data_IF_017024583845
#
_entry.id   IF_017024583845
#
_cell.length_a   1.000
_cell.length_b   1.000
_cell.length_c   1.000
_cell.angle_alpha   90.00
_cell.angle_beta   90.00
_cell.angle_gamma   90.00
#
_symmetry.space_group_name_H-M   'P 1'
#
loop_
_entity.id
_entity.type
_entity.pdbx_description
1 polymer ?
#
# COMPACT_ATOMS: atom_id res chain seq x y z
N UNK A 1 -1.98 -5.69 -5.01
CA UNK A 1 -1.92 -4.28 -4.11
C UNK A 1 -0.32 -4.91 -3.71
N UNK A 2 -0.25 -5.72 -2.72
CA UNK A 2 0.78 -6.09 -1.77
C UNK A 2 1.94 -6.07 -2.99
N UNK A 3 1.72 -7.12 -4.33
CA UNK A 3 3.36 -7.27 -5.11
C UNK A 3 3.47 -6.27 -6.04
N UNK A 4 2.57 -5.34 -5.87
CA UNK A 4 2.74 -3.97 -6.88
C UNK A 4 3.90 -3.39 -6.31
N UNK A 5 3.28 -3.06 -4.54
CA UNK A 5 4.14 -2.55 -3.74
C UNK A 5 5.17 -2.59 -3.14
N UNK A 6 5.33 -4.37 -3.14
CA UNK A 6 7.03 -4.86 -3.29
C UNK A 6 7.48 -4.63 -4.28
N UNK A 7 7.06 -4.32 -5.96
CA UNK A 7 7.90 -4.11 -6.77
C UNK A 7 8.91 -2.54 -7.14
N UNK A 8 7.67 -1.61 -5.96
CA UNK A 8 7.68 -0.04 -5.89
C UNK A 8 9.35 0.02 -5.32
N UNK A 9 8.74 -0.84 -3.69
CA UNK A 9 10.01 -1.06 -2.59
C UNK A 9 11.31 -1.09 -3.75
N UNK A 10 11.50 -2.60 -4.51
CA UNK A 10 12.52 -2.82 -4.85
C UNK A 10 13.02 -1.60 -5.87
N UNK A 11 12.66 -1.28 -6.97
CA UNK A 11 12.63 0.34 -7.70
C UNK A 11 13.31 1.38 -7.03
N UNK A 12 12.51 1.24 -5.57
CA UNK A 12 13.60 2.68 -4.83
C UNK A 12 14.26 2.57 -3.38
N UNK A 13 15.04 1.14 -4.30
CA UNK A 13 15.93 0.75 -2.96
C UNK A 13 15.73 0.62 -1.72
N UNK A 14 14.37 0.03 -1.19
CA UNK A 14 14.07 -0.49 0.23
C UNK A 14 14.17 -1.97 0.13
N UNK A 15 14.88 -2.00 1.61
CA UNK A 15 15.26 -3.14 1.67
C UNK A 15 13.67 -3.79 2.49
N UNK A 16 13.24 -5.12 2.12
CA UNK A 16 12.24 -5.58 2.22
C UNK A 16 12.64 -6.70 3.75
N UNK A 17 12.19 -6.14 4.51
CA UNK A 17 12.15 -7.07 6.21
C UNK A 17 11.22 -7.89 6.72
N UNK A 18 11.54 -8.59 7.72
CA UNK A 18 9.90 -8.67 8.65
C UNK A 18 10.20 -9.28 9.98
N UNK A 19 9.49 -8.65 10.92
CA UNK A 19 9.78 -8.61 12.52
C UNK A 19 8.94 -9.24 13.22
N UNK A 20 8.91 -9.64 14.53
CA UNK A 20 8.32 -10.80 15.02
C UNK A 20 6.84 -9.73 15.24
N UNK A 21 5.44 -10.29 15.44
CA UNK A 21 4.61 -9.60 15.60
C UNK A 21 3.98 -9.56 17.33
N UNK A 22 5.13 -10.69 18.42
CA UNK A 22 4.67 -10.45 19.46
C UNK A 22 6.51 -10.29 20.36
N UNK A 23 6.37 -9.18 20.81
CA UNK A 23 7.82 -8.41 21.47
C UNK A 23 7.58 -8.25 23.01
N UNK A 24 8.44 -8.28 23.40
CA UNK A 24 8.72 -8.30 24.94
C UNK A 24 8.73 -6.73 25.33
N UNK A 25 7.47 -6.50 26.42
CA UNK A 25 7.39 -5.64 26.93
C UNK A 25 8.41 -4.69 27.23
N UNK A 26 9.54 -4.91 27.41
CA UNK A 26 10.55 -3.99 27.95
C UNK A 26 11.40 -3.12 26.76
N UNK A 27 10.59 -3.87 25.52
CA UNK A 27 11.24 -2.68 24.26
C UNK A 27 10.10 -1.72 23.97
N UNK A 28 8.77 -1.76 24.17
CA UNK A 28 7.67 -0.63 24.04
C UNK A 28 8.07 0.48 25.34
N UNK A 29 8.54 0.24 26.40
CA UNK A 29 8.62 0.71 27.64
C UNK A 29 9.91 1.89 26.71
N UNK A 30 11.11 1.34 26.43
CA UNK A 30 12.17 1.63 25.95
C UNK A 30 11.73 2.93 24.98
N UNK A 31 11.24 2.39 23.92
CA UNK A 31 10.32 3.40 22.91
C UNK A 31 9.47 4.18 23.35
N UNK A 32 9.02 4.10 24.64
CA UNK A 32 7.57 5.06 24.63
C UNK A 32 6.79 4.95 24.37
N UNK A 33 6.64 3.74 23.91
CA UNK A 33 5.24 3.19 23.58
C UNK A 33 4.47 2.55 24.72
N UNK A 34 4.98 2.38 25.45
CA UNK A 34 4.47 1.98 26.71
C UNK A 34 3.03 2.80 27.69
N UNK A 35 4.05 3.76 27.74
CA UNK A 35 3.49 5.13 28.36
C UNK A 35 2.16 6.00 28.12
N UNK A 36 2.52 5.80 26.72
CA UNK A 36 1.88 6.87 25.31
C UNK A 36 0.61 6.20 25.10
N UNK A 37 0.24 4.52 25.15
CA UNK A 37 -0.06 3.91 23.93
C UNK A 37 -0.55 2.20 24.52
N UNK A 38 -0.07 2.12 25.39
CA UNK A 38 -0.38 1.00 26.22
C UNK A 38 -1.91 0.51 26.22
N UNK A 39 -2.71 2.07 26.83
CA UNK A 39 -4.65 1.42 26.49
C UNK A 39 -4.60 1.08 25.37
N UNK A 40 -4.07 1.36 23.68
CA UNK A 40 -4.63 0.91 22.39
C UNK A 40 -3.53 -0.59 22.31
N UNK A 41 -2.72 -1.17 23.28
CA UNK A 41 -2.05 -2.72 23.07
C UNK A 41 -2.89 -3.32 23.03
N UNK A 42 -2.80 -4.79 22.49
CA UNK A 42 -2.95 -6.56 23.06
C UNK A 42 -1.78 -6.60 23.83
N UNK A 43 -1.83 -7.13 24.72
CA UNK A 43 -0.87 -7.59 25.69
C UNK A 43 -1.22 -9.18 26.25
N UNK A 44 -0.01 -9.62 26.08
CA UNK A 44 -0.25 -11.46 26.48
C UNK A 44 0.99 -11.38 27.36
N UNK A 45 0.92 -12.73 28.41
CA UNK A 45 2.22 -13.08 28.75
C UNK A 45 2.42 -14.97 28.85
N UNK A 46 3.90 -15.35 28.69
CA UNK A 46 4.14 -16.31 28.40
C UNK A 46 5.40 -16.42 29.46
N UNK A 47 5.90 -17.41 30.12
CA UNK A 47 6.93 -18.10 30.75
C UNK A 47 7.25 -16.98 32.06
N UNK A 48 6.62 -16.29 32.65
CA UNK A 48 6.59 -15.38 33.20
C UNK A 48 7.25 -13.84 33.02
N UNK A 49 7.02 -13.75 31.28
CA UNK A 49 7.31 -12.37 30.69
C UNK A 49 6.13 -12.01 30.29
N UNK A 50 5.64 -10.23 30.13
CA UNK A 50 4.97 -9.64 29.34
C UNK A 50 5.44 -9.14 28.28
N UNK A 51 4.59 -9.54 27.37
CA UNK A 51 4.53 -9.08 25.76
C UNK A 51 3.17 -8.39 25.35
N UNK A 52 4.06 -7.72 24.00
CA UNK A 52 2.73 -7.09 23.55
C UNK A 52 3.01 -7.75 22.24
N UNK A 53 1.43 -7.92 21.52
CA UNK A 53 0.84 -7.51 19.93
C UNK A 53 1.87 -6.18 19.29
N UNK A 54 2.66 -6.04 18.36
CA UNK A 54 2.99 -4.68 17.90
C UNK A 54 1.78 -3.93 17.62
N UNK A 55 1.60 -2.46 17.49
CA UNK A 55 0.87 -2.07 17.22
C UNK A 55 1.49 -1.06 15.86
N UNK A 56 2.52 -1.15 15.79
CA UNK A 56 3.55 -0.50 14.79
C UNK A 56 4.67 -1.19 14.61
N UNK A 57 5.99 -1.27 13.45
CA UNK A 57 6.66 -1.61 13.48
C UNK A 57 7.95 -0.97 13.87
N UNK A 58 8.23 0.63 13.45
CA UNK A 58 9.01 1.10 13.97
C UNK A 58 10.17 0.50 15.14
N UNK A 59 9.80 0.31 16.35
CA UNK A 59 11.03 -0.34 17.34
C UNK A 59 11.89 -1.70 16.63
N UNK A 60 11.19 -2.56 16.18
CA UNK A 60 11.55 -3.96 15.80
C UNK A 60 12.69 -3.49 14.59
N UNK A 61 12.19 -2.28 13.97
CA UNK A 61 13.09 -1.98 12.49
C UNK A 61 14.74 -1.37 12.97
N UNK A 62 14.16 -0.82 14.33
CA UNK A 62 15.39 -0.22 14.92
C UNK A 62 16.13 -1.17 15.46
N UNK A 63 15.77 -2.10 16.07
CA UNK A 63 16.44 -3.26 16.36
C UNK A 63 17.16 -4.20 14.98
N UNK A 64 17.07 -3.94 14.01
CA UNK A 64 17.45 -4.14 12.66
C UNK A 64 18.62 -3.70 12.09
N UNK A 65 18.42 -2.33 12.48
CA UNK A 65 19.40 -1.39 12.29
C UNK A 65 20.74 -1.44 13.14
N UNK A 66 19.82 -1.56 14.78
CA UNK A 66 21.24 -1.70 15.81
C UNK A 66 21.97 -3.07 15.70
N UNK A 67 21.58 -4.43 14.06
CA UNK A 67 22.44 -5.06 13.62
C UNK A 67 23.49 -4.99 13.20
N UNK A 68 24.60 -4.53 13.47
CA UNK A 68 25.64 -4.11 13.02
C UNK A 68 26.68 -2.70 13.14
N UNK A 69 27.65 -2.24 12.69
CA UNK A 69 27.85 -1.31 12.66
C UNK A 69 27.55 -0.10 11.07
N UNK A 70 27.12 1.22 11.31
CA UNK A 70 26.72 1.30 10.05
C UNK A 70 27.87 2.93 9.79
N UNK A 71 28.10 2.92 8.97
CA UNK A 71 28.86 4.56 8.73
C UNK A 71 27.96 5.24 8.05
N UNK A 72 28.37 6.70 8.01
CA UNK A 72 27.59 7.58 7.13
C UNK A 72 27.55 7.09 5.70
N UNK A 73 28.34 6.57 4.83
CA UNK A 73 28.16 6.25 3.89
C UNK A 73 27.31 5.21 3.58
N UNK A 74 26.70 4.25 4.62
CA UNK A 74 25.82 3.35 4.40
C UNK A 74 24.33 3.78 4.55
N UNK A 75 24.47 5.11 4.81
CA UNK A 75 23.17 5.95 4.72
C UNK A 75 22.53 6.86 3.41
N UNK A 76 21.54 7.14 3.37
CA UNK A 76 20.51 6.15 3.81
C UNK A 76 19.63 4.84 3.56
N UNK A 77 19.55 4.18 5.23
CA UNK A 77 19.39 2.58 5.08
C UNK A 77 18.09 2.77 4.67
N UNK A 78 17.20 1.84 4.15
CA UNK A 78 15.51 2.05 4.10
C UNK A 78 14.59 0.78 4.15
N UNK A 79 14.27 0.52 5.31
CA UNK A 79 13.76 -1.05 5.93
C UNK A 79 12.41 -0.69 5.63
N UNK A 80 11.61 -1.54 4.64
CA UNK A 80 10.49 -1.66 4.16
C UNK A 80 9.34 -2.96 5.19
N UNK A 81 8.35 -3.02 5.63
CA UNK A 81 7.71 -4.43 5.88
C UNK A 81 6.26 -4.10 5.52
N UNK A 82 5.56 -5.22 5.16
CA UNK A 82 4.48 -5.53 5.01
C UNK A 82 3.40 -5.94 6.37
N UNK A 83 3.47 -5.22 7.38
CA UNK A 83 3.81 -5.25 8.69
C UNK A 83 2.76 -5.67 9.09
N UNK A 84 1.89 -6.91 10.07
CA UNK A 84 0.89 -6.88 10.52
C UNK A 84 0.44 -6.85 12.23
N UNK A 85 0.58 -5.21 12.37
CA UNK A 85 0.13 -4.48 13.48
C UNK A 85 -1.38 -4.51 14.08
N UNK A 86 -1.54 -4.98 15.65
CA UNK A 86 -2.54 -4.63 16.10
C UNK A 86 -3.20 -3.39 16.74
N UNK A 87 -4.58 -2.98 17.03
CA UNK A 87 -4.18 -1.80 17.98
C UNK A 87 -5.60 -2.48 18.58
N UNK A 88 -5.85 -2.10 20.04
CA UNK A 88 -7.16 -2.16 20.60
C UNK A 88 -8.15 -1.51 20.73
N UNK A 89 -8.46 -1.24 19.41
CA UNK A 89 -9.40 -0.15 19.19
C UNK A 89 -10.78 -0.18 20.03
N UNK A 90 -11.70 0.50 20.50
CA UNK A 90 -12.81 0.46 20.93
C UNK A 90 -13.72 -0.36 19.74
N UNK A 91 -14.83 -1.21 20.69
CA UNK A 91 -15.47 -2.18 19.80
C UNK A 91 -16.57 -1.02 18.89
N UNK A 92 -17.13 -0.05 19.55
CA UNK A 92 -17.67 0.34 18.85
C UNK A 92 -17.36 1.59 17.81
N UNK A 93 -16.18 1.28 17.29
CA UNK A 93 -15.28 2.20 16.14
C UNK A 93 -14.99 1.70 15.78
N UNK A 94 -15.15 0.23 15.46
CA UNK A 94 -15.24 -0.87 14.22
C UNK A 94 -15.95 -0.64 13.09
N UNK A 95 -15.13 -0.65 11.71
CA UNK A 95 -16.02 -0.34 10.63
C UNK A 95 -15.29 -1.47 9.71
N UNK A 96 -15.86 -2.46 9.01
CA UNK A 96 -15.82 -3.15 7.97
C UNK A 96 -13.84 -3.21 7.73
N UNK A 97 -13.62 -2.90 6.46
CA UNK A 97 -12.19 -2.63 6.18
C UNK A 97 -11.98 -1.30 6.40
N UNK A 98 -12.39 0.04 6.71
CA UNK A 98 -12.22 1.06 7.29
C UNK A 98 -11.60 1.30 8.60
N UNK A 99 -11.71 0.70 9.73
CA UNK A 99 -11.18 1.01 10.89
C UNK A 99 -11.39 -1.23 11.69
N UNK A 100 -10.31 -1.21 11.98
CA UNK A 100 -10.25 -2.58 12.02
C UNK A 100 -8.88 -2.60 13.40
N UNK A 101 -9.57 -3.91 14.15
CA UNK A 101 -8.29 -4.02 15.19
C UNK A 101 -6.86 -4.82 14.65
N UNK A 102 -6.86 -5.67 13.91
CA UNK A 102 -5.75 -5.92 12.72
C UNK A 102 -5.69 -5.60 11.41
N UNK A 103 -4.15 -5.00 10.92
CA UNK A 103 -3.67 -4.13 9.79
C UNK A 103 -2.49 -4.53 9.34
N UNK A 104 -2.47 -4.48 8.17
CA UNK A 104 -0.96 -4.43 7.69
C UNK A 104 -0.84 -3.70 6.64
N UNK A 105 0.29 -2.50 7.04
CA UNK A 105 0.20 -1.57 6.59
C UNK A 105 2.14 -1.63 5.62
N UNK A 106 1.87 -1.06 4.09
CA UNK A 106 3.19 -0.64 3.73
C UNK A 106 4.35 0.44 4.15
N UNK A 107 4.04 -0.55 5.45
CA UNK A 107 5.28 0.70 6.34
C UNK A 107 6.18 0.33 6.16
N UNK A 108 7.45 1.72 5.96
CA UNK A 108 8.91 1.62 5.46
C UNK A 108 9.39 2.79 6.82
N UNK A 109 10.88 2.74 7.43
CA UNK A 109 11.81 3.17 8.13
C UNK A 109 12.92 3.66 7.31
N UNK A 110 13.11 4.83 7.49
CA UNK A 110 14.42 5.05 6.66
C UNK A 110 15.26 6.19 7.45
N UNK A 111 16.66 5.41 7.84
CA UNK A 111 17.48 5.95 8.66
C UNK A 111 19.00 6.76 7.92
N UNK A 112 18.28 8.09 7.88
CA UNK A 112 19.40 8.89 6.94
C UNK A 112 20.17 9.77 8.08
N UNK A 113 20.75 10.72 7.66
CA UNK A 113 21.38 12.03 8.24
C UNK A 113 20.74 12.88 8.20
N UNK A 114 21.01 14.47 8.60
CA UNK A 114 19.61 15.85 9.01
C UNK A 114 19.84 16.02 7.52
N UNK A 115 20.91 15.81 7.23
CA UNK A 115 20.97 16.73 5.66
C UNK A 115 20.48 15.54 4.45
N UNK A 116 20.32 14.56 4.84
CA UNK A 116 19.82 13.72 3.95
C UNK A 116 18.03 13.56 4.20
N UNK A 117 17.53 14.23 4.91
CA UNK A 117 16.37 14.24 5.14
C UNK A 117 15.40 14.56 4.15
N UNK A 118 15.55 16.26 3.86
CA UNK A 118 15.02 16.69 2.05
C UNK A 118 15.24 15.63 1.01
N UNK A 119 16.51 15.69 0.45
CA UNK A 119 16.39 14.34 -0.11
C UNK A 119 15.33 13.30 -0.28
N UNK A 120 15.47 12.46 0.72
CA UNK A 120 14.65 11.41 0.97
C UNK A 120 13.32 11.47 1.04
N UNK A 121 12.68 12.64 1.64
CA UNK A 121 11.08 12.90 1.34
C UNK A 121 10.91 13.38 0.03
N UNK A 122 11.46 14.03 -0.72
CA UNK A 122 11.24 14.38 -1.73
C UNK A 122 11.78 12.89 -2.73
N UNK A 123 12.47 11.71 -2.85
CA UNK A 123 12.20 10.52 -3.35
C UNK A 123 10.80 9.83 -3.33
N UNK A 124 10.40 9.93 -1.88
CA UNK A 124 9.24 9.62 -1.33
C UNK A 124 8.00 10.15 -1.69
N UNK A 125 8.02 11.27 -2.28
CA UNK A 125 7.06 12.20 -2.85
C UNK A 125 6.60 11.58 -4.07
N UNK A 126 7.50 11.38 -4.98
CA UNK A 126 7.86 10.89 -6.29
C UNK A 126 7.21 9.29 -6.50
N UNK A 127 7.76 8.66 -5.33
CA UNK A 127 7.02 7.18 -5.29
C UNK A 127 5.76 7.06 -4.91
N UNK A 128 5.01 8.39 -4.21
CA UNK A 128 4.25 7.92 -3.20
C UNK A 128 3.33 8.52 -4.96
N UNK A 129 3.58 9.49 -5.48
CA UNK A 129 2.64 10.09 -6.77
C UNK A 129 2.69 9.13 -7.63
N UNK A 130 3.81 8.31 -8.58
CA UNK A 130 3.39 7.26 -9.03
C UNK A 130 2.55 6.39 -8.30
N UNK A 131 2.40 5.79 -7.22
CA UNK A 131 1.58 4.93 -6.96
C UNK A 131 0.31 5.11 -6.95
N UNK A 132 -0.28 6.45 -6.54
CA UNK A 132 -1.71 7.21 -6.29
C UNK A 132 -1.93 7.12 -7.82
N UNK A 133 -1.05 7.75 -8.61
CA UNK A 133 -1.73 7.83 -10.46
C UNK A 133 -1.66 6.33 -10.92
N UNK A 134 -1.02 5.13 -10.40
CA UNK A 134 -1.39 3.91 -10.94
C UNK A 134 -2.73 3.32 -10.21
N UNK A 135 -2.59 3.73 -9.62
CA UNK A 135 -4.16 3.67 -8.84
C UNK A 135 -5.34 4.13 -9.08
N UNK A 136 -5.19 5.61 -9.96
CA UNK A 136 -6.08 6.03 -10.12
C UNK A 136 -6.66 7.72 -9.82
N UNK A 137 -5.46 7.39 -8.52
CA UNK A 137 -5.66 8.93 -8.18
C UNK A 137 -4.93 10.06 -8.47
N UNK A 138 -5.63 11.17 -9.03
CA UNK A 138 -5.06 11.86 -9.53
C UNK A 138 -5.06 13.76 -9.22
N UNK A 139 -5.58 13.49 -7.94
CA UNK A 139 -6.10 14.41 -7.37
C UNK A 139 -5.43 13.90 -5.42
N UNK A 140 -4.75 14.49 -5.41
CA UNK A 140 -3.35 14.20 -3.83
C UNK A 140 -3.83 15.68 -3.07
N UNK A 141 -4.00 15.87 -1.94
CA UNK A 141 -4.64 16.91 -1.30
C UNK A 141 -3.34 16.69 0.03
N UNK A 142 -2.01 17.56 0.13
CA UNK A 142 -1.47 17.67 0.89
C UNK A 142 -1.27 18.41 1.98
N UNK A 143 -1.30 17.88 3.52
CA UNK A 143 -1.38 18.59 4.77
C UNK A 143 -0.06 18.67 5.67
N UNK A 144 0.54 19.69 5.90
CA UNK A 144 1.78 19.73 6.38
C UNK A 144 1.24 19.70 8.21
N UNK A 145 1.23 18.54 9.25
CA UNK A 145 0.84 18.56 10.58
C UNK A 145 2.21 19.37 11.34
N UNK A 146 2.08 20.30 12.48
CA UNK A 146 3.38 20.80 12.82
C UNK A 146 2.85 20.65 14.24
N UNK A 147 3.62 21.24 15.47
CA UNK A 147 3.89 20.85 16.20
C UNK A 147 2.78 20.32 17.57
N UNK A 148 1.97 19.90 18.60
CA UNK A 148 1.34 19.35 19.33
C UNK A 148 1.65 19.98 20.27
N UNK A 149 0.59 20.40 21.43
CA UNK A 149 0.95 20.77 22.56
C UNK A 149 1.63 20.11 23.49
N UNK A 150 1.70 18.76 23.64
CA UNK A 150 2.03 17.28 24.73
C UNK A 150 3.49 17.17 23.44
N UNK A 151 4.90 17.02 23.29
CA UNK A 151 5.68 16.91 22.66
C UNK A 151 7.07 16.72 23.28
N UNK A 152 7.43 15.54 22.47
CA UNK A 152 9.44 15.42 22.70
C UNK A 152 10.17 16.25 22.19
N UNK A 153 11.54 16.74 22.54
CA UNK A 153 12.25 17.22 21.76
C UNK A 153 12.42 18.43 21.89
N UNK A 154 13.34 19.47 22.18
CA UNK A 154 13.84 20.44 21.90
C UNK A 154 12.56 21.77 20.95
N UNK A 155 12.32 23.21 21.48
CA UNK A 155 12.32 23.53 20.15
C UNK A 155 13.14 23.86 18.94
N UNK A 156 14.21 24.10 18.85
CA UNK A 156 15.23 24.02 18.06
C UNK A 156 15.13 22.83 16.83
N UNK A 157 15.18 21.72 17.54
CA UNK A 157 15.19 20.24 16.82
C UNK A 157 13.11 20.43 16.00
N UNK A 158 12.86 20.95 16.54
CA UNK A 158 11.19 20.95 15.73
C UNK A 158 11.18 22.00 14.67
N UNK A 159 11.88 23.32 15.61
CA UNK A 159 11.62 24.13 14.36
C UNK A 159 12.64 23.73 13.18
N UNK A 160 13.52 22.90 12.73
CA UNK A 160 14.24 21.80 11.76
C UNK A 160 13.09 21.32 11.34
N UNK A 161 12.92 20.29 11.97
CA UNK A 161 12.08 19.21 11.41
C UNK A 161 10.88 19.60 10.43
N UNK A 162 9.98 20.92 11.18
CA UNK A 162 9.45 21.68 10.20
C UNK A 162 9.42 22.29 8.85
N UNK A 163 10.57 23.22 9.28
CA UNK A 163 11.28 23.94 8.38
C UNK A 163 11.94 22.91 6.55
N UNK A 164 12.43 21.25 7.21
CA UNK A 164 13.12 20.34 6.54
C UNK A 164 11.53 19.87 5.58
N UNK A 165 10.87 19.60 6.08
CA UNK A 165 9.32 18.98 5.73
C UNK A 165 8.71 20.42 4.73
N UNK A 166 8.73 21.75 5.09
CA UNK A 166 8.22 22.33 4.45
C UNK A 166 8.92 22.93 2.93
N UNK A 167 10.27 23.10 3.33
CA UNK A 167 11.19 23.19 2.37
C UNK A 167 11.49 21.97 1.14
N UNK A 168 11.09 20.53 1.84
CA UNK A 168 10.92 19.39 0.95
C UNK A 168 9.46 20.12 -0.07
N UNK A 169 8.42 20.09 1.16
CA UNK A 169 7.17 20.11 -0.12
C UNK A 169 7.22 21.37 -1.05
N UNK A 170 7.82 22.68 -0.81
CA UNK A 170 8.26 23.38 -1.70
C UNK A 170 8.90 23.24 -2.93
N UNK A 171 10.02 22.81 -3.00
CA UNK A 171 11.01 22.23 -4.21
C UNK A 171 10.33 21.11 -5.01
N UNK A 172 8.99 19.92 -4.29
CA UNK A 172 8.17 18.93 -5.42
C UNK A 172 7.29 19.89 -6.11
N UNK A 173 7.21 21.56 -5.53
CA UNK A 173 5.98 22.05 -6.13
C UNK A 173 4.45 21.43 -5.82
N UNK A 174 4.56 21.10 -4.63
CA UNK A 174 3.44 20.92 -4.16
C UNK A 174 2.83 21.92 -3.35
N UNK A 175 1.39 22.24 -3.59
CA UNK A 175 0.38 22.99 -2.56
C UNK A 175 0.44 22.34 -1.08
N UNK A 176 -0.10 22.52 -0.18
CA UNK A 176 -0.21 22.05 1.18
C UNK A 176 -0.66 23.29 1.96
N UNK A 177 -1.61 22.70 2.86
CA UNK A 177 -2.54 23.23 4.28
C UNK A 177 -1.69 22.76 5.25
N UNK A 178 -1.08 23.78 6.11
CA UNK A 178 -0.60 23.83 7.53
C UNK A 178 -1.45 23.31 8.62
N UNK A 179 -1.60 22.28 9.06
CA UNK A 179 -2.49 21.82 10.49
C UNK A 179 -1.53 22.18 11.40
N UNK A 180 -1.86 23.29 12.73
CA UNK A 180 -1.39 23.65 13.52
C UNK A 180 -1.68 23.05 14.81
N UNK A 181 -0.89 21.94 15.32
CA UNK A 181 -0.82 20.78 16.49
C UNK A 181 -1.37 19.60 15.95
N UNK A 182 -1.20 19.20 15.23
CA UNK A 182 -1.99 18.08 14.54
C UNK A 182 -0.27 17.12 14.56
N UNK A 183 0.39 17.47 14.48
CA UNK A 183 1.55 16.83 14.73
C UNK A 183 1.73 15.55 15.38
N UNK A 184 2.59 14.48 15.32
CA UNK A 184 2.90 13.08 16.37
C UNK A 184 3.47 13.52 17.40
N UNK A 185 3.55 13.11 18.66
CA UNK A 185 4.51 13.65 19.70
C UNK A 185 5.47 14.03 19.72
N UNK A 186 6.73 13.24 18.57
CA UNK A 186 7.88 12.62 18.09
C UNK A 186 8.17 13.51 17.07
N UNK A 187 7.37 14.36 16.09
CA UNK A 187 7.82 14.77 15.10
C UNK A 187 6.77 15.43 14.44
N UNK A 188 6.75 16.12 13.47
CA UNK A 188 5.75 17.00 12.29
C UNK A 188 5.23 15.77 11.34
N UNK A 189 4.76 15.65 10.43
CA UNK A 189 4.20 14.98 9.76
C UNK A 189 3.36 15.76 8.13
N UNK A 190 3.64 15.02 6.86
CA UNK A 190 2.70 14.92 5.95
C UNK A 190 1.80 14.41 5.75
N UNK A 191 0.82 14.39 5.50
CA UNK A 191 0.12 13.65 5.23
C UNK A 191 -0.52 13.99 3.56
N UNK A 192 -1.05 13.00 2.92
CA UNK A 192 -1.24 12.70 1.85
C UNK A 192 -2.94 12.27 1.69
N UNK A 193 -3.78 13.05 1.62
CA UNK A 193 -5.61 12.55 1.43
C UNK A 193 -5.74 12.71 0.06
N UNK A 194 -6.64 11.29 -0.43
CA UNK A 194 -7.03 11.00 -1.43
C UNK A 194 -8.60 11.29 -2.22
N UNK A 195 -9.30 11.92 -2.92
CA UNK A 195 -10.11 11.95 -2.96
C UNK A 195 -11.19 11.26 -4.10
N UNK A 196 -11.75 10.51 -4.00
CA UNK A 196 -12.31 9.49 -4.69
C UNK A 196 -13.24 9.57 -5.46
N UNK A 197 -13.76 8.94 -6.04
CA UNK A 197 -14.58 9.20 -7.46
C UNK A 197 -15.93 9.81 -6.74
N UNK A 198 -16.43 9.65 -5.33
CA UNK A 198 -17.63 10.11 -4.84
C UNK A 198 -17.33 11.65 -4.32
N UNK A 199 -15.92 12.05 -4.37
CA UNK A 199 -15.60 13.49 -3.64
C UNK A 199 -15.32 13.25 -2.38
N UNK A 200 -15.28 11.95 -1.61
CA UNK A 200 -14.89 11.79 -0.37
C UNK A 200 -13.36 12.02 0.28
N UNK A 201 -13.08 12.73 1.06
CA UNK A 201 -11.25 12.55 1.66
C UNK A 201 -10.85 11.68 2.34
N UNK A 202 -9.96 10.97 1.92
CA UNK A 202 -9.09 9.83 2.52
C UNK A 202 -8.05 10.05 3.28
N UNK A 203 -7.56 9.94 3.91
CA UNK A 203 -5.80 9.98 4.05
C UNK A 203 -5.45 8.72 4.42
N UNK A 204 -4.59 8.67 3.22
CA UNK A 204 -3.82 7.32 3.18
C UNK A 204 -2.25 7.69 3.61
N UNK A 205 -1.43 8.25 2.75
CA UNK A 205 -0.33 8.44 2.53
C UNK A 205 0.42 8.99 3.85
N UNK A 206 1.57 8.99 4.56
CA UNK A 206 2.11 9.93 5.08
C UNK A 206 4.09 9.92 5.31
N UNK A 207 4.51 10.82 5.79
CA UNK A 207 5.82 11.01 6.03
C UNK A 207 5.78 11.45 7.14
N UNK A 208 6.58 11.04 8.15
CA UNK A 208 6.55 11.21 9.38
C UNK A 208 8.61 11.46 9.86
N UNK A 209 8.42 12.93 10.62
CA UNK A 209 10.37 12.79 10.95
C UNK A 209 10.26 12.15 12.68
N UNK A 210 10.74 11.67 12.43
CA UNK A 210 11.61 11.20 14.22
C UNK A 210 12.88 11.29 14.55
N UNK A 211 13.25 12.52 15.64
CA UNK A 211 14.67 12.59 16.37
C UNK A 211 14.85 11.55 17.25
N UNK A 212 13.76 11.46 17.90
CA UNK A 212 13.66 10.69 19.01
C UNK A 212 13.56 8.82 19.11
N UNK A 213 13.27 8.21 18.72
CA UNK A 213 13.00 6.77 18.89
C UNK A 213 14.74 6.38 18.26
N UNK A 214 15.19 7.09 17.57
CA UNK A 214 16.90 6.02 16.88
C UNK A 214 17.54 6.84 18.52
N UNK A 215 17.53 7.71 19.10
CA UNK A 215 18.17 7.88 20.93
C UNK A 215 17.45 7.32 21.68
N UNK A 216 16.32 6.79 21.85
CA UNK A 216 15.73 6.29 22.83
C UNK A 216 15.57 4.98 22.23
N UNK A 217 16.42 3.92 21.72
CA UNK A 217 16.80 2.64 21.03
C UNK A 217 18.24 2.67 20.78
N UNK A 218 19.23 3.33 21.26
CA UNK A 218 20.61 3.16 21.19
C UNK A 218 21.27 3.29 19.50
N UNK A 219 20.18 3.76 18.89
CA UNK A 219 20.91 3.98 17.13
C UNK A 219 21.63 4.57 17.32
N UNK A 220 22.67 4.30 16.79
CA UNK A 220 24.02 4.93 15.83
C UNK A 220 24.88 4.71 15.14
N UNK A 221 25.35 5.71 13.90
CA UNK A 221 26.00 5.46 12.71
C UNK A 221 27.56 6.23 13.28
N UNK A 222 28.46 5.69 12.49
CA UNK A 222 29.80 6.47 12.12
C UNK A 222 29.70 7.27 11.32
N UNK A 223 30.25 8.75 12.17
CA UNK A 223 30.31 9.98 10.82
C UNK A 223 31.38 9.88 10.39
N UNK A 224 31.60 11.21 9.60
CA UNK A 224 32.77 11.34 8.84
C UNK A 224 34.27 11.70 9.92
N UNK A 225 34.17 12.53 10.70
CA UNK A 225 34.57 12.54 11.80
C UNK A 225 35.03 11.86 12.89
N UNK A 226 34.44 10.38 12.70
CA UNK A 226 34.43 9.06 13.53
C UNK A 226 33.52 9.87 14.81
N UNK A 227 33.13 10.57 14.62
CA UNK A 227 32.04 10.55 15.88
C UNK A 227 31.12 9.55 16.03
N UNK A 228 30.63 9.19 17.05
CA UNK A 228 28.99 8.04 16.73
C UNK A 228 27.60 8.90 16.93
N UNK A 229 26.76 9.65 15.90
CA UNK A 229 25.96 9.81 16.23
C UNK A 229 24.36 9.24 15.91
N UNK A 230 23.11 9.30 16.35
CA UNK A 230 21.86 8.78 15.97
C UNK A 230 21.29 9.39 14.83
N UNK A 231 21.16 8.25 14.04
CA UNK A 231 20.34 8.82 12.77
C UNK A 231 19.06 9.53 13.01
N UNK A 232 18.48 10.28 12.07
CA UNK A 232 17.48 10.83 11.86
C UNK A 232 16.17 9.81 10.98
N UNK A 233 15.21 9.33 11.85
CA UNK A 233 14.30 8.32 11.23
C UNK A 233 13.18 9.19 10.40
N UNK A 234 13.11 8.49 9.22
CA UNK A 234 11.37 8.60 8.97
C UNK A 234 10.73 7.48 8.53
N UNK A 235 9.13 7.80 9.08
CA UNK A 235 8.59 6.44 8.92
C UNK A 235 7.32 7.13 8.35
N UNK A 236 7.29 5.77 6.89
CA UNK A 236 5.90 6.69 5.80
C UNK A 236 5.55 5.07 5.51
N UNK A 237 4.44 5.42 5.07
CA UNK A 237 3.30 4.71 4.25
C UNK A 237 2.60 5.33 2.97
N UNK A 238 2.82 4.88 1.91
CA UNK A 238 1.62 5.25 0.68
C UNK A 238 0.35 5.00 0.77
N UNK A 239 0.20 3.21 0.83
CA UNK A 239 -1.48 3.21 1.00
C UNK A 239 -1.77 3.59 2.31
N UNK A 240 -1.00 3.65 3.29
CA UNK A 240 -1.73 3.18 4.76
C UNK A 240 -2.12 1.86 5.05
N UNK A 241 -2.75 1.18 5.61
CA UNK A 241 -3.28 0.16 5.88
C UNK A 241 -3.47 -1.00 4.75
N UNK A 242 -3.54 -1.64 4.27
CA UNK A 242 -3.75 -2.61 3.05
C UNK A 242 -5.58 -3.08 3.17
N UNK A 243 -6.08 -3.14 4.51
CA UNK A 243 -7.28 -3.16 4.34
C UNK A 243 -8.35 -2.00 3.86
N UNK A 244 -7.79 -0.80 4.61
CA UNK A 244 -8.41 0.37 4.52
C UNK A 244 -8.74 0.57 2.75
N UNK A 245 -7.18 0.38 2.46
CA UNK A 245 -7.27 0.90 1.01
C UNK A 245 -8.01 -0.21 -0.01
N UNK A 246 -8.01 -0.96 0.19
CA UNK A 246 -8.91 -2.00 -0.64
C UNK A 246 -9.99 -1.65 -0.24
N UNK A 247 -10.64 -1.10 1.16
CA UNK A 247 -11.98 -0.65 1.26
C UNK A 247 -12.10 0.63 0.33
N UNK A 248 -11.54 1.84 0.45
CA UNK A 248 -11.08 2.83 -0.63
C UNK A 248 -11.21 2.49 -2.01
N UNK A 249 -10.45 1.39 -2.46
CA UNK A 249 -10.78 1.03 -3.90
C UNK A 249 -11.76 0.43 -4.42
N UNK A 250 -12.28 -0.15 -3.44
CA UNK A 250 -13.76 -1.05 -3.60
C UNK A 250 -14.60 0.03 -3.82
N UNK A 251 -14.69 1.10 -3.43
CA UNK A 251 -16.00 2.29 -3.15
C UNK A 251 -15.41 3.04 -4.29
N UNK A 252 -14.55 3.48 -4.68
CA UNK A 252 -13.59 4.78 -5.76
C UNK A 252 -14.04 3.97 -6.76
N UNK A 253 -14.08 2.49 -6.98
CA UNK A 253 -14.51 2.11 -8.35
C UNK A 253 -16.12 1.39 -8.43
N UNK A 254 -16.75 1.47 -7.11
CA UNK A 254 -18.17 0.84 -7.02
C UNK A 254 -17.95 -0.39 -7.09
N UNK A 255 -17.11 -1.09 -6.93
CA UNK A 255 -16.99 -2.22 -7.11
C UNK A 255 -16.37 -2.95 -8.69
N UNK A 256 -16.25 -2.29 -9.50
CA UNK A 256 -15.58 -1.71 -10.69
C UNK A 256 -13.87 -1.69 -11.19
N UNK A 257 -13.59 -2.38 -10.66
CA UNK A 257 -12.03 -2.64 -10.64
C UNK A 257 -11.25 -2.67 -12.06
N UNK A 258 -10.34 -1.62 -12.07
CA UNK A 258 -9.28 -1.71 -13.33
C UNK A 258 -8.98 -2.93 -13.51
N UNK A 259 -8.75 -3.80 -15.12
CA UNK A 259 -8.51 -5.27 -15.36
C UNK A 259 -7.34 -5.65 -14.02
N UNK A 260 -6.51 -4.92 -14.07
CA UNK A 260 -5.29 -5.07 -13.14
C UNK A 260 -5.44 -5.82 -11.93
N UNK A 261 -6.27 -4.80 -11.40
CA UNK A 261 -6.96 -5.02 -10.08
C UNK A 261 -7.95 -5.75 -9.76
N UNK A 262 -8.84 -6.31 -11.09
CA UNK A 262 -10.01 -7.44 -11.17
C UNK A 262 -9.70 -8.13 -10.37
N UNK A 263 -10.20 -9.30 -9.52
CA UNK A 263 -10.29 -10.51 -8.76
C UNK A 263 -10.13 -11.30 -9.54
N UNK A 264 -11.08 -11.39 -10.66
CA UNK A 264 -11.58 -12.20 -11.85
C UNK A 264 -11.81 -11.12 -13.17
N UNK A 265 -10.32 -11.45 -13.93
CA UNK A 265 -9.89 -10.55 -14.90
C UNK A 265 -11.10 -10.89 -16.36
N UNK A 266 -11.35 -12.12 -16.52
CA UNK A 266 -11.84 -12.47 -17.88
C UNK A 266 -12.95 -13.60 -17.16
N UNK A 267 -14.11 -14.15 -17.84
CA UNK A 267 -14.67 -15.64 -17.38
C UNK A 267 -15.13 -15.64 -19.01
N UNK A 268 -14.91 -17.37 -18.93
CA UNK A 268 -14.54 -17.73 -20.43
C UNK A 268 -16.19 -18.70 -20.27
N UNK A 269 -16.86 -18.47 -21.30
CA UNK A 269 -17.92 -19.05 -20.84
C UNK A 269 -18.50 -19.58 -22.24
N UNK A 270 -18.90 -21.06 -22.50
CA UNK A 270 -19.64 -22.08 -23.56
C UNK A 270 -21.27 -21.56 -24.13
N UNK A 271 -21.61 -21.58 -24.88
CA UNK A 271 -23.15 -21.76 -25.99
C UNK A 271 -23.83 -23.48 -25.43
N UNK A 272 -22.91 -24.39 -25.28
CA UNK A 272 -23.13 -25.35 -25.61
C UNK A 272 -22.33 -26.79 -24.81
N UNK A 273 -22.30 -28.06 -24.70
CA UNK A 273 -21.32 -28.56 -24.23
C UNK A 273 -20.42 -28.84 -24.82
N UNK A 274 -20.88 -28.61 -26.76
CA UNK A 274 -20.39 -29.44 -27.47
C UNK A 274 -18.44 -28.48 -27.66
N UNK A 275 -19.11 -26.97 -26.89
CA UNK A 275 -17.68 -25.88 -27.00
C UNK A 275 -16.51 -26.08 -25.78
N UNK A 276 -17.14 -27.52 -24.92
CA UNK A 276 -16.31 -27.18 -23.61
C UNK A 276 -14.68 -27.38 -23.60
N UNK A 277 -14.35 -28.02 -24.13
CA UNK A 277 -12.69 -28.73 -24.60
C UNK A 277 -12.54 -27.34 -25.12
N UNK A 278 -12.90 -26.85 -25.90
CA UNK A 278 -11.95 -25.57 -26.67
C UNK A 278 -12.43 -24.43 -25.68
N UNK A 279 -13.61 -24.23 -24.76
CA UNK A 279 -13.18 -23.34 -23.36
C UNK A 279 -12.28 -23.39 -22.67
N UNK A 280 -11.89 -24.57 -22.33
CA UNK A 280 -10.81 -25.11 -21.18
C UNK A 280 -9.84 -25.14 -21.66
N UNK A 281 -9.07 -24.79 -22.93
CA UNK A 281 -8.22 -24.24 -23.76
C UNK A 281 -8.02 -22.85 -23.48
N UNK A 282 -9.17 -22.03 -24.08
CA UNK A 282 -9.19 -20.61 -24.20
C UNK A 282 -8.83 -20.30 -22.63
N UNK A 283 -8.76 -20.74 -21.63
CA UNK A 283 -8.80 -20.30 -20.34
C UNK A 283 -7.64 -20.62 -19.60
N UNK A 284 -7.26 -21.91 -20.32
CA UNK A 284 -5.70 -22.36 -19.92
C UNK A 284 -4.68 -21.38 -20.23
N UNK A 285 -4.81 -21.18 -21.59
CA UNK A 285 -3.72 -20.12 -22.58
C UNK A 285 -4.22 -18.91 -21.94
N UNK A 286 -5.16 -18.11 -21.68
CA UNK A 286 -5.22 -17.03 -20.79
C UNK A 286 -4.14 -17.02 -19.25
N UNK A 287 -4.89 -18.17 -18.67
CA UNK A 287 -4.24 -17.98 -17.22
C UNK A 287 -2.53 -18.45 -17.28
N UNK A 288 -2.20 -19.04 -18.44
CA UNK A 288 -0.47 -18.84 -18.61
C UNK A 288 0.06 -18.24 -19.02
N UNK A 289 -0.47 -17.02 -19.51
CA UNK A 289 -0.42 -16.13 -19.68
C UNK A 289 -0.43 -14.97 -18.54
N UNK A 290 -0.23 -15.51 -17.52
CA UNK A 290 -0.61 -14.58 -16.18
C UNK A 290 -2.08 -14.04 -15.85
N UNK A 291 -3.36 -14.12 -16.59
CA UNK A 291 -4.15 -13.54 -15.97
C UNK A 291 -5.12 -14.63 -15.30
N UNK A 292 -6.24 -14.11 -14.42
CA UNK A 292 -7.04 -14.30 -13.07
C UNK A 292 -8.98 -14.82 -14.50
N UNK A 293 -8.32 -15.84 -14.82
CA UNK A 293 -9.75 -16.42 -15.42
C UNK A 293 -10.90 -17.56 -15.30
N UNK A 294 -11.41 -16.91 -14.88
CA UNK A 294 -13.18 -18.15 -14.16
C UNK A 294 -13.68 -18.84 -15.74
N UNK A 295 -13.79 -19.72 -15.36
CA UNK A 295 -14.72 -20.84 -16.48
C UNK A 295 -15.95 -21.03 -16.00
N UNK A 296 -17.10 -20.97 -17.33
CA UNK A 296 -18.80 -21.17 -16.71
C UNK A 296 -19.26 -22.00 -17.47
N UNK A 297 -18.90 -23.53 -17.48
CA UNK A 297 -19.34 -24.35 -18.06
C UNK A 297 -20.59 -24.90 -17.83
N UNK A 298 -21.81 -24.48 -17.18
CA UNK A 298 -22.95 -24.80 -16.13
C UNK A 298 -23.83 -25.39 -17.62
N UNK A 299 -24.62 -26.02 -17.37
CA UNK A 299 -25.56 -25.94 -18.70
C UNK A 299 -26.79 -25.23 -18.42
N UNK A 300 -26.23 -23.81 -18.95
CA UNK A 300 -27.47 -22.99 -18.59
C UNK A 300 -27.86 -21.99 -19.58
N UNK A 301 -28.94 -21.08 -19.86
CA UNK A 301 -28.88 -20.72 -20.98
C UNK A 301 -27.47 -19.60 -20.75
N UNK A 302 -27.44 -19.09 -22.05
CA UNK A 302 -26.56 -18.34 -22.39
C UNK A 302 -26.47 -16.97 -21.87
N UNK A 303 -27.74 -16.46 -22.69
CA UNK A 303 -28.26 -15.10 -21.33
C UNK A 303 -28.36 -14.97 -20.43
N UNK A 304 -28.23 -15.74 -19.49
CA UNK A 304 -28.36 -15.83 -17.93
C UNK A 304 -26.93 -15.65 -17.54
N UNK A 305 -26.07 -17.11 -18.48
CA UNK A 305 -24.88 -16.54 -17.63
C UNK A 305 -23.94 -15.26 -17.69
N UNK A 306 -24.48 -14.75 -18.99
CA UNK A 306 -23.86 -13.28 -19.48
C UNK A 306 -24.22 -11.95 -18.29
N UNK A 307 -25.25 -12.20 -17.84
CA UNK A 307 -26.33 -11.20 -17.44
C UNK A 307 -25.60 -11.15 -16.00
N UNK A 308 -25.36 -12.67 -15.15
CA UNK A 308 -25.31 -12.90 -13.94
C UNK A 308 -23.70 -13.03 -13.91
N UNK A 309 -22.65 -12.76 -14.85
CA UNK A 309 -21.12 -12.28 -14.56
C UNK A 309 -21.20 -10.94 -14.68
N UNK A 310 -21.95 -10.16 -15.89
CA UNK A 310 -22.54 -8.36 -16.05
C UNK A 310 -22.38 -8.24 -14.27
N UNK A 311 -23.40 -9.10 -13.73
CA UNK A 311 -23.32 -8.21 -12.60
C UNK A 311 -22.68 -8.28 -11.38
N UNK A 312 -21.62 -8.70 -11.49
CA UNK A 312 -20.37 -9.39 -11.06
C UNK A 312 -19.01 -8.05 -11.07
N UNK A 313 -19.36 -7.60 -12.39
CA UNK A 313 -19.07 -6.32 -13.25
C UNK A 313 -17.14 -6.76 -13.29
N UNK A 314 -17.00 -7.96 -14.23
CA UNK A 314 -16.38 -8.68 -14.63
C UNK A 314 -15.49 -7.71 -15.48
N UNK A 315 -14.12 -7.66 -15.80
CA UNK A 315 -13.75 -6.54 -16.91
C UNK A 315 -14.19 -7.48 -18.18
N UNK A 316 -13.83 -8.38 -18.49
CA UNK A 316 -14.55 -9.25 -19.62
C UNK A 316 -15.33 -11.02 -19.48
N UNK A 317 -16.36 -10.92 -20.62
CA UNK A 317 -16.58 -11.71 -21.25
C UNK A 317 -16.23 -12.80 -22.36
N UNK A 318 -16.12 -13.44 -22.49
CA UNK A 318 -15.22 -14.52 -23.48
C UNK A 318 -16.14 -15.42 -24.07
N UNK A 319 -17.40 -14.94 -24.96
CA UNK A 319 -18.25 -16.09 -25.40
C UNK A 319 -17.29 -17.29 -26.11
N UNK A 320 -17.62 -18.28 -26.01
CA UNK A 320 -17.83 -19.39 -27.25
C UNK A 320 -18.70 -19.89 -27.60
N UNK A 321 -18.73 -19.64 -29.13
CA UNK A 321 -19.60 -20.68 -29.77
C UNK A 321 -19.54 -21.41 -30.84
N UNK A 322 -19.87 -22.41 -31.54
CA UNK A 322 -19.36 -23.17 -33.01
C UNK A 322 -18.28 -22.36 -34.05
N UNK A 323 -19.18 -21.24 -34.27
CA UNK A 323 -18.59 -20.57 -35.02
C UNK A 323 -17.08 -19.51 -34.70
N UNK A 324 -16.67 -19.54 -32.79
CA UNK A 324 -15.45 -19.65 -32.73
C UNK A 324 -14.49 -20.59 -32.31
N UNK A 325 -14.84 -21.75 -32.34
CA UNK A 325 -14.61 -23.22 -32.49
C UNK A 325 -13.63 -23.35 -33.30
N UNK A 326 -14.74 -22.84 -34.81
CA UNK A 326 -14.27 -23.40 -36.13
C UNK A 326 -13.28 -22.44 -36.85
N UNK A 327 -13.02 -20.97 -36.02
CA UNK A 327 -12.40 -20.29 -36.55
C UNK A 327 -10.88 -19.91 -35.49
N UNK A 328 -11.09 -20.68 -34.16
CA UNK A 328 -10.45 -20.65 -33.17
C UNK A 328 -10.15 -18.80 -32.43
N UNK A 329 -11.05 -18.47 -32.97
CA UNK A 329 -11.50 -17.15 -32.37
C UNK A 329 -12.54 -16.89 -31.16
N UNK A 330 -12.57 -15.81 -30.18
CA UNK A 330 -13.53 -15.78 -28.95
C UNK A 330 -14.31 -14.38 -29.46
N UNK A 331 -15.71 -14.40 -28.80
CA UNK A 331 -16.36 -13.23 -29.30
C UNK A 331 -16.19 -12.70 -27.77
N UNK A 332 -15.79 -11.25 -27.54
CA UNK A 332 -15.37 -10.87 -26.89
C UNK A 332 -16.35 -9.64 -26.04
N UNK A 333 -16.52 -9.33 -25.16
CA UNK A 333 -17.98 -8.71 -24.16
C UNK A 333 -16.60 -7.68 -23.57
N UNK A 334 -17.18 -6.32 -23.06
CA UNK A 334 -15.97 -5.65 -22.48
C UNK A 334 -17.56 -5.46 -21.18
N UNK A 335 -16.75 -5.17 -20.24
CA UNK A 335 -18.03 -4.34 -18.86
C UNK A 335 -19.21 -3.58 -18.97
N UNK A 336 -18.42 -2.46 -20.07
CA UNK A 336 -19.32 -1.51 -19.99
C UNK A 336 -20.65 -1.79 -21.38
N UNK A 337 -20.21 -3.53 -21.75
CA UNK A 337 -21.66 -3.61 -22.77
C UNK A 337 -21.17 -3.12 -24.09
N UNK A 338 -20.17 -3.35 -24.33
CA UNK A 338 -19.62 -2.89 -26.17
C UNK A 338 -19.49 -4.15 -26.01
N UNK A 339 -19.76 -4.86 -27.03
CA UNK A 339 -19.25 -5.94 -27.90
C UNK A 339 -18.30 -5.26 -29.07
N UNK A 340 -17.01 -6.10 -28.62
CA UNK A 340 -15.37 -5.94 -29.08
C UNK A 340 -15.70 -6.84 -30.32
N UNK A 341 -16.28 -7.87 -30.43
CA UNK A 341 -16.23 -8.99 -31.68
C UNK A 341 -15.95 -9.95 -31.67
N UNK A 342 -15.60 -10.95 -32.21
CA UNK A 342 -14.57 -12.01 -32.54
C UNK A 342 -12.76 -11.46 -33.02
N UNK A 343 -11.71 -11.96 -31.68
CA UNK A 343 -11.06 -11.83 -31.94
C UNK A 343 -10.27 -13.10 -31.80
N UNK A 344 -8.67 -13.04 -32.40
CA UNK A 344 -8.11 -13.94 -32.24
C UNK A 344 -7.61 -14.35 -30.78
N UNK A 345 -6.96 -15.89 -30.09
CA UNK A 345 -6.99 -15.58 -28.92
C UNK A 345 -5.48 -15.03 -28.50
N UNK A 346 -4.28 -14.74 -29.71
CA UNK A 346 -3.39 -14.21 -30.05
C UNK A 346 -3.16 -12.39 -29.54
N UNK A 347 -4.10 -12.05 -29.92
CA UNK A 347 -4.67 -10.51 -30.52
C UNK A 347 -5.82 -10.24 -28.82
N UNK A 348 -6.55 -10.84 -28.69
CA UNK A 348 -7.16 -10.90 -27.40
C UNK A 348 -5.78 -10.64 -26.20
N UNK A 349 -4.71 -11.49 -26.20
CA UNK A 349 -3.98 -11.35 -24.98
C UNK A 349 -2.84 -9.90 -25.23
N UNK A 350 -2.29 -9.63 -26.34
CA UNK A 350 -2.61 -8.42 -26.81
C UNK A 350 -3.04 -7.49 -26.37
N UNK A 351 -3.94 -7.27 -26.38
CA UNK A 351 -5.03 -6.10 -25.73
C UNK A 351 -5.07 -6.47 -24.45
N UNK A 352 -5.14 -7.43 -23.56
CA UNK A 352 -5.07 -7.69 -22.35
C UNK A 352 -3.88 -7.31 -21.36
N UNK A 353 -2.92 -7.49 -22.19
CA UNK A 353 -1.60 -7.27 -21.86
C UNK A 353 -1.16 -5.78 -21.86
N UNK A 354 -1.75 -5.41 -23.02
CA UNK A 354 -1.87 -3.85 -23.07
C UNK A 354 -2.26 -2.88 -22.33
N UNK A 355 -3.63 -3.45 -21.97
CA UNK A 355 -4.38 -2.64 -20.58
C UNK A 355 -3.81 -2.68 -19.56
N UNK A 356 -3.20 -3.73 -19.34
CA UNK A 356 -2.89 -4.17 -17.84
C UNK A 356 -1.87 -2.93 -18.05
N UNK A 357 -1.05 -3.10 -18.56
CA UNK A 357 0.28 -2.16 -18.98
C UNK A 357 -0.19 -0.84 -18.32
N UNK A 358 -0.88 0.21 -19.10
CA UNK A 358 -1.36 1.11 -19.72
C UNK A 358 -2.05 1.44 -17.79
N UNK A 359 -2.83 0.38 -16.98
CA UNK A 359 -4.05 1.01 -15.90
C UNK A 359 -5.26 1.08 -16.32
N UNK A 360 -5.33 0.86 -17.89
CA UNK A 360 -6.91 1.64 -18.13
C UNK A 360 -7.85 1.49 -17.80
N UNK A 361 -8.93 1.83 -17.35
CA UNK A 361 -10.39 1.06 -17.31
C UNK A 361 -10.77 0.62 -18.68
N UNK A 362 -11.24 -0.79 -18.60
CA UNK A 362 -12.40 -1.03 -19.92
C UNK A 362 -13.83 -0.97 -19.61
#
# INVERSE_FOLDING_TARGET
VEQYMRRKFREHDYQEVRTPTIMDRTLWEKSGHWENYHDNMFTTCSENRDYAVKPMNCPGHVQIFNHGLHSYRDLPLRLAEFGSCHRNETSGSLHGLMRVRGFTQDDAHIFCTENQVQPEVSRFIVMLNEVYRDFGFNEVLVKLSTRPEKRVGSDETWDKAEAGLASALQQNGLEYEVQPGEGAFYGPKVEFTLKDSLGRLWQCGTIQLDFNLPVRLDAEFVDEDNSRKPPVMLHRAILGSMERFIGILIEHHAGAFPLWLAPVQAVVVNISQAQEEYALQVAQVLREAGLRVQLDLRNEKITYKIREHSLQKLPYQLIVGDKEVAGKLVAVRARSGEDLGQLALEALLQRLKTEIRTGSTA
#
